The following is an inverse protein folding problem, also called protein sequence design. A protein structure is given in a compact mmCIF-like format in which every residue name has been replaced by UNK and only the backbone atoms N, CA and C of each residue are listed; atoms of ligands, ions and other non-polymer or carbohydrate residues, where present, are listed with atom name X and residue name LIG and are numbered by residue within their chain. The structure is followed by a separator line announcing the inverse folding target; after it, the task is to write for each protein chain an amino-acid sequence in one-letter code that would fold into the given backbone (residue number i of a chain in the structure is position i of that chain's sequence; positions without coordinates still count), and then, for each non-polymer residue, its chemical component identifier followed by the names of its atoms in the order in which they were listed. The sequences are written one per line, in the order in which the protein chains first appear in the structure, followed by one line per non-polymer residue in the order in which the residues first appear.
data_IF_762830045016
#
_entry.id   IF_762830045016
#
_cell.length_a   1.000
_cell.length_b   1.000
_cell.length_c   1.000
_cell.angle_alpha   90.00
_cell.angle_beta   90.00
_cell.angle_gamma   90.00
#
_symmetry.space_group_name_H-M   'P 1'
#
loop_
_entity.id
_entity.type
_entity.pdbx_description
1 polymer ?
#
# COMPACT_ATOMS: atom_id res chain seq x y z
N UNK A 1 21.13 2.85 28.30
CA UNK A 1 19.84 2.11 28.98
C UNK A 1 18.82 0.92 28.36
N UNK A 2 18.85 0.09 29.46
CA UNK A 2 19.18 -1.44 28.84
C UNK A 2 17.60 -2.00 28.10
N UNK A 3 18.48 -3.21 27.57
CA UNK A 3 17.50 -3.95 26.48
C UNK A 3 16.30 -4.79 27.18
N UNK A 4 15.98 -4.59 28.61
CA UNK A 4 15.30 -5.26 29.37
C UNK A 4 13.76 -4.69 29.07
N UNK A 5 14.08 -3.15 28.37
CA UNK A 5 12.72 -2.08 28.47
C UNK A 5 12.37 -2.60 27.10
N UNK A 6 12.77 -3.13 26.04
CA UNK A 6 12.22 -3.27 24.91
C UNK A 6 12.10 -4.74 25.15
N UNK A 7 11.87 -6.12 25.71
CA UNK A 7 11.20 -6.76 26.51
C UNK A 7 9.67 -6.83 26.61
N UNK A 8 10.20 -5.88 27.77
CA UNK A 8 8.74 -5.54 28.35
C UNK A 8 7.24 -4.82 27.54
N UNK A 9 8.13 -4.40 26.56
CA UNK A 9 6.90 -3.65 25.58
C UNK A 9 6.81 -4.76 24.14
N UNK A 10 7.59 -5.33 24.03
CA UNK A 10 7.29 -6.13 22.66
C UNK A 10 6.38 -7.77 23.58
N UNK A 11 6.78 -7.80 24.60
CA UNK A 11 5.72 -8.85 24.70
C UNK A 11 4.13 -8.91 25.42
N UNK A 12 3.88 -7.36 24.87
CA UNK A 12 2.41 -6.78 25.24
C UNK A 12 1.59 -6.94 23.87
N UNK A 13 2.29 -6.82 22.71
CA UNK A 13 1.67 -7.14 21.23
C UNK A 13 1.75 -8.36 20.73
N UNK A 14 2.30 -9.24 21.55
CA UNK A 14 2.45 -10.75 20.67
C UNK A 14 1.46 -11.54 21.22
N UNK A 15 0.46 -11.38 22.44
CA UNK A 15 -0.49 -12.44 22.28
C UNK A 15 0.36 -13.60 23.06
N UNK A 16 1.21 -13.69 24.03
CA UNK A 16 1.69 -14.92 24.62
C UNK A 16 0.84 -15.34 25.92
N UNK A 17 -0.25 -14.65 26.27
CA UNK A 17 -1.88 -15.56 26.99
C UNK A 17 -2.79 -14.85 26.64
N UNK A 18 -3.22 -16.35 26.32
CA UNK A 18 -4.62 -16.53 26.37
C UNK A 18 -5.35 -15.78 27.44
N UNK A 19 -6.41 -14.40 27.29
CA UNK A 19 -7.43 -13.98 28.59
C UNK A 19 -8.22 -13.10 27.75
N UNK A 20 -9.20 -12.99 27.45
CA UNK A 20 -10.61 -12.37 26.82
C UNK A 20 -10.15 -10.64 26.92
N UNK A 21 -9.41 -10.42 26.11
CA UNK A 21 -9.61 -8.98 25.61
C UNK A 21 -10.44 -8.86 24.77
N UNK A 22 -11.22 -7.66 24.84
CA UNK A 22 -12.76 -7.30 24.09
C UNK A 22 -11.99 -6.31 23.28
N UNK A 23 -12.15 -6.03 21.93
CA UNK A 23 -11.80 -5.56 20.64
C UNK A 23 -11.54 -4.19 20.76
N UNK A 24 -12.10 -3.63 21.96
CA UNK A 24 -11.66 -2.30 22.52
C UNK A 24 -10.43 -2.09 22.86
N UNK A 25 -10.53 -2.87 23.68
CA UNK A 25 -8.85 -2.81 24.34
C UNK A 25 -7.80 -3.02 23.59
N UNK A 26 -8.04 -3.94 22.68
CA UNK A 26 -7.10 -4.49 21.75
C UNK A 26 -7.12 -3.18 20.35
N UNK A 27 -7.58 -2.23 20.16
CA UNK A 27 -7.80 -0.94 19.67
C UNK A 27 -7.60 0.07 20.44
N UNK A 28 -7.24 0.31 21.52
CA UNK A 28 -6.81 0.93 22.11
C UNK A 28 -5.28 0.79 22.41
N UNK A 29 -4.84 -0.46 22.07
CA UNK A 29 -3.58 -0.48 22.53
C UNK A 29 -2.84 -0.32 21.17
N UNK A 30 -3.33 -0.74 20.38
CA UNK A 30 -2.92 -0.40 18.51
C UNK A 30 -2.56 0.76 18.59
N UNK A 31 -3.15 1.78 19.13
CA UNK A 31 -3.42 3.08 18.93
C UNK A 31 -2.06 3.45 19.62
N UNK A 32 -2.46 3.45 20.77
CA UNK A 32 -0.88 3.74 21.41
C UNK A 32 0.39 3.51 20.92
N UNK A 33 0.41 2.43 20.59
CA UNK A 33 1.40 1.82 19.96
C UNK A 33 1.97 2.77 18.84
N UNK A 34 0.77 2.84 17.61
CA UNK A 34 1.19 3.80 16.77
C UNK A 34 1.69 4.86 17.02
N UNK A 35 1.24 5.76 17.88
CA UNK A 35 1.75 7.07 18.42
C UNK A 35 3.39 6.81 18.93
N UNK A 36 3.37 5.76 19.87
CA UNK A 36 4.78 6.00 20.45
C UNK A 36 6.03 5.61 19.13
N UNK A 37 5.18 4.76 17.83
CA UNK A 37 6.19 4.57 17.40
C UNK A 37 6.62 5.51 16.31
N UNK A 38 5.14 6.13 15.89
CA UNK A 38 5.74 7.37 15.15
C UNK A 38 6.71 8.62 15.84
N UNK A 39 6.89 8.38 16.82
CA UNK A 39 7.78 9.38 17.60
C UNK A 39 9.08 8.60 17.09
N UNK A 40 9.80 7.92 16.89
CA UNK A 40 11.08 6.92 16.45
C UNK A 40 11.48 6.64 18.32
N UNK A 41 10.91 5.87 19.33
CA UNK A 41 11.03 5.60 20.44
C UNK A 41 11.49 3.57 20.58
N UNK A 42 11.84 3.36 18.84
CA UNK A 42 12.21 1.92 19.52
C UNK A 42 12.87 1.58 18.42
N UNK A 43 14.22 1.24 19.08
CA UNK A 43 15.75 0.07 18.27
C UNK A 43 14.80 -1.62 18.23
N UNK A 44 14.47 -2.25 17.12
CA UNK A 44 14.00 -3.52 17.27
C UNK A 44 14.94 -4.15 16.07
N UNK A 45 15.45 -5.74 16.47
CA UNK A 45 15.82 -6.69 15.67
C UNK A 45 14.94 -7.00 14.61
N UNK A 46 15.24 -7.42 13.38
CA UNK A 46 14.75 -7.49 12.20
C UNK A 46 13.68 -9.03 12.10
N UNK A 47 14.24 -9.70 13.08
CA UNK A 47 13.20 -10.68 13.14
C UNK A 47 12.25 -10.33 14.23
N UNK A 48 12.07 -9.94 15.35
CA UNK A 48 11.32 -9.41 15.67
C UNK A 48 10.58 -7.81 15.12
N UNK A 49 11.36 -7.45 14.03
CA UNK A 49 10.20 -6.52 13.83
C UNK A 49 9.36 -7.30 12.91
N UNK A 50 9.53 -8.08 12.37
CA UNK A 50 9.03 -9.14 11.16
C UNK A 50 7.72 -9.68 11.95
N UNK A 51 7.77 -10.37 12.80
CA UNK A 51 6.29 -11.14 13.66
C UNK A 51 5.84 -9.64 14.17
N UNK A 52 6.50 -8.35 14.76
CA UNK A 52 5.68 -7.47 15.07
C UNK A 52 4.69 -6.64 14.27
N UNK A 53 5.11 -6.54 12.57
CA UNK A 53 4.84 -6.04 11.26
C UNK A 53 3.83 -7.39 10.94
N UNK A 54 4.24 -8.63 10.80
CA UNK A 54 2.95 -8.95 10.39
C UNK A 54 1.81 -8.83 11.11
N UNK A 55 1.47 -9.29 12.38
CA UNK A 55 0.32 -8.80 13.31
C UNK A 55 -0.11 -7.77 13.25
N UNK A 56 1.05 -6.72 13.50
CA UNK A 56 0.19 -5.18 13.62
C UNK A 56 -0.31 -4.59 12.23
N UNK A 57 0.70 -4.44 11.05
CA UNK A 57 0.13 -4.47 9.52
C UNK A 57 -1.47 -4.61 9.35
N UNK A 58 -1.89 -5.84 9.00
CA UNK A 58 -3.27 -5.87 9.07
C UNK A 58 -3.95 -5.63 9.79
N UNK A 59 -3.95 -5.11 11.11
CA UNK A 59 -4.63 -3.82 12.08
C UNK A 59 -3.89 -2.77 11.66
N UNK A 60 -2.87 -2.55 11.17
CA UNK A 60 -2.87 -0.55 11.10
C UNK A 60 -3.69 -0.63 9.38
N UNK A 61 -3.57 -1.37 8.57
CA UNK A 61 -4.01 -1.44 7.57
C UNK A 61 -5.20 -1.00 7.74
N UNK A 62 -6.14 -2.27 8.60
CA UNK A 62 -7.58 -1.90 8.82
C UNK A 62 -7.99 -0.29 9.44
N UNK A 63 -6.87 -0.44 10.24
CA UNK A 63 -7.09 1.25 10.90
C UNK A 63 -7.03 2.58 9.36
N UNK A 64 -6.07 2.24 8.45
CA UNK A 64 -6.60 3.08 7.27
C UNK A 64 -7.51 3.06 6.25
N UNK A 65 -8.91 2.02 6.85
CA UNK A 65 -10.20 2.07 6.48
C UNK A 65 -11.07 2.80 7.65
N UNK A 66 -10.40 3.24 8.14
CA UNK A 66 -11.23 3.99 9.75
C UNK A 66 -12.05 5.17 9.11
N UNK A 67 -13.41 4.94 9.65
CA UNK A 67 -14.36 6.40 9.37
C UNK A 67 -13.82 7.80 9.41
N UNK A 68 -13.30 7.52 10.82
CA UNK A 68 -12.32 8.30 11.78
C UNK A 68 -11.13 8.65 11.07
N UNK A 69 -11.07 9.88 10.40
CA UNK A 69 -10.13 10.47 9.26
C UNK A 69 -8.52 10.90 9.90
N UNK A 70 -9.08 11.23 11.26
CA UNK A 70 -7.69 11.40 11.98
C UNK A 70 -7.05 9.94 12.41
N UNK A 71 -7.83 8.76 12.92
CA UNK A 71 -7.16 7.38 13.39
C UNK A 71 -6.41 6.88 11.55
N UNK A 72 -7.15 7.79 10.48
CA UNK A 72 -6.55 6.76 9.32
C UNK A 72 -5.96 7.41 8.71
N UNK A 73 -5.38 8.65 8.61
CA UNK A 73 -4.30 9.54 8.27
C UNK A 73 -3.03 9.39 9.12
N UNK A 74 -3.11 8.97 10.55
CA UNK A 74 -2.04 8.56 11.67
C UNK A 74 -1.67 6.86 11.02
N UNK A 75 -2.68 6.40 10.77
CA UNK A 75 -2.29 4.94 10.58
C UNK A 75 -1.56 4.94 8.99
N UNK A 76 -2.16 5.39 8.23
CA UNK A 76 -1.44 5.74 6.57
C UNK A 76 0.38 6.04 7.07
N UNK A 77 0.34 7.44 7.58
CA UNK A 77 1.49 7.96 7.74
C UNK A 77 3.11 6.97 9.02
N UNK A 78 2.04 5.86 9.46
CA UNK A 78 2.70 4.85 10.37
C UNK A 78 2.91 3.78 8.92
N UNK A 79 2.38 3.69 8.11
CA UNK A 79 2.75 2.62 7.07
C UNK A 79 3.55 3.30 6.29
N UNK A 80 3.97 4.37 6.00
CA UNK A 80 4.31 5.24 4.83
C UNK A 80 5.94 5.22 5.26
N UNK A 81 6.38 5.39 6.68
CA UNK A 81 7.48 5.72 7.37
C UNK A 81 7.91 3.94 7.88
N UNK A 82 7.37 3.10 8.22
CA UNK A 82 7.59 2.16 7.96
C UNK A 82 8.00 1.30 6.26
N UNK A 83 7.15 1.67 5.37
CA UNK A 83 7.33 1.35 3.88
C UNK A 83 9.13 2.43 3.48
N UNK A 84 9.00 3.31 3.88
CA UNK A 84 10.45 3.87 3.48
C UNK A 84 11.60 3.55 3.93
N UNK A 85 11.62 3.65 5.39
CA UNK A 85 12.73 3.31 6.47
C UNK A 85 13.09 1.34 6.51
N UNK A 86 12.09 0.52 6.05
CA UNK A 86 12.00 -0.68 6.59
C UNK A 86 13.61 -1.78 5.36
N UNK A 87 13.62 -2.33 5.91
CA UNK A 87 14.38 -3.90 5.19
C UNK A 87 13.56 -3.81 3.81
N UNK A 88 14.13 -4.68 2.92
CA UNK A 88 13.83 -5.11 1.64
C UNK A 88 12.30 -6.21 2.42
N UNK A 89 12.67 -7.18 2.87
CA UNK A 89 11.81 -8.01 3.70
C UNK A 89 10.33 -7.63 3.89
N UNK A 90 10.84 -6.75 4.83
CA UNK A 90 9.23 -5.76 5.71
C UNK A 90 8.87 -5.21 4.42
N UNK A 91 9.98 -4.47 3.50
CA UNK A 91 8.63 -3.31 2.37
C UNK A 91 7.69 -4.33 1.41
N UNK A 92 8.69 -5.71 0.87
CA UNK A 92 7.59 -6.89 -0.07
C UNK A 92 6.60 -7.20 0.91
N UNK A 93 6.49 -7.15 1.97
CA UNK A 93 5.42 -7.49 2.78
C UNK A 93 4.44 -6.57 2.88
N UNK A 94 5.08 -5.06 3.28
CA UNK A 94 3.70 -3.75 2.98
C UNK A 94 3.51 -4.10 1.46
N UNK A 95 4.01 -4.28 0.82
CA UNK A 95 3.52 -4.36 -0.65
C UNK A 95 2.72 -5.32 -0.86
N UNK A 96 2.87 -6.48 -0.82
CA UNK A 96 2.01 -7.39 -0.90
C UNK A 96 0.65 -7.03 -0.23
N UNK A 97 0.63 -6.52 1.22
CA UNK A 97 -0.39 -6.95 1.92
C UNK A 97 -1.51 -5.05 1.11
N UNK A 98 -0.47 -3.98 0.98
CA UNK A 98 -1.41 -3.31 0.36
C UNK A 98 -2.09 -3.26 -0.69
N UNK A 99 -1.07 -4.05 -1.53
CA UNK A 99 -1.53 -4.63 -2.91
C UNK A 99 -2.76 -4.84 -2.69
N UNK A 100 -2.90 -6.42 -1.61
CA UNK A 100 -4.07 -6.83 -1.46
C UNK A 100 -5.17 -6.18 -1.17
N UNK A 101 -5.04 -5.26 -0.27
CA UNK A 101 -6.31 -4.43 0.36
C UNK A 101 -6.60 -3.78 -0.90
N UNK A 102 -5.44 -3.00 -1.75
CA UNK A 102 -6.06 -2.61 -3.29
C UNK A 102 -7.11 -3.09 -3.82
N UNK A 103 -7.18 -4.50 -3.91
CA UNK A 103 -7.71 -4.78 -4.94
C UNK A 103 -8.78 -5.53 -4.46
N UNK A 104 -8.99 -5.77 -3.10
CA UNK A 104 -9.95 -5.87 -2.43
C UNK A 104 -11.28 -4.59 -2.30
N UNK A 105 -10.80 -3.16 -2.30
CA UNK A 105 -11.26 -2.46 -2.19
C UNK A 105 -12.29 -2.27 -4.08
N UNK A 106 -11.14 -2.06 -4.50
CA UNK A 106 -11.37 -2.00 -6.46
C UNK A 106 -12.55 -2.87 -6.54
N UNK A 107 -12.21 -4.08 -6.16
CA UNK A 107 -13.41 -5.49 -6.35
C UNK A 107 -14.76 -4.63 -5.75
N UNK A 108 -14.54 -4.16 -4.15
CA UNK A 108 -15.61 -4.25 -3.40
C UNK A 108 -16.36 -2.38 -3.96
N UNK A 109 -15.91 -2.29 -5.23
CA UNK A 109 -16.38 -0.78 -6.04
C UNK A 109 -15.64 0.23 -5.36
N UNK A 110 -15.21 1.34 -6.53
CA UNK A 110 -14.50 2.04 -6.73
C UNK A 110 -14.78 3.43 -5.83
N UNK A 111 -16.08 3.56 -6.80
CA UNK A 111 -17.59 4.54 -5.96
C UNK A 111 -17.21 4.59 -4.57
N UNK A 112 -16.88 5.20 -3.34
CA UNK A 112 -17.18 5.06 -1.92
C UNK A 112 -15.69 5.05 -1.61
N UNK A 113 -14.98 4.05 -2.19
CA UNK A 113 -14.11 3.91 -1.62
C UNK A 113 -12.33 4.58 -2.24
N UNK A 114 -12.67 5.62 -2.79
CA UNK A 114 -11.73 6.89 -3.79
C UNK A 114 -10.78 7.05 -2.61
N UNK A 115 -10.75 7.52 -1.22
CA UNK A 115 -9.74 7.90 -0.85
C UNK A 115 -8.71 6.96 -0.15
N UNK A 116 -9.16 5.82 0.15
CA UNK A 116 -9.02 4.72 0.63
C UNK A 116 -7.72 3.91 -0.76
N UNK A 117 -8.40 3.96 -1.60
CA UNK A 117 -7.69 3.39 -2.83
C UNK A 117 -6.31 4.17 -3.27
N UNK A 118 -6.53 5.58 -2.98
CA UNK A 118 -5.44 6.28 -3.06
C UNK A 118 -4.21 6.77 -2.33
N UNK A 119 -4.62 6.10 -0.91
CA UNK A 119 -4.20 6.58 0.22
C UNK A 119 -3.24 4.77 -0.10
N UNK A 120 -3.57 3.43 -0.58
CA UNK A 120 -3.23 2.10 -1.14
C UNK A 120 -2.05 2.73 -1.92
N UNK A 121 -2.11 3.21 -2.86
CA UNK A 121 -1.39 3.85 -4.43
C UNK A 121 0.06 4.68 -3.70
N UNK A 122 -0.56 5.73 -2.27
CA UNK A 122 0.85 6.36 -2.10
C UNK A 122 1.35 5.60 -1.30
N UNK A 123 1.09 4.51 -0.18
CA UNK A 123 1.89 3.43 0.08
C UNK A 123 2.83 2.47 -1.28
N UNK A 124 2.41 2.15 -2.32
CA UNK A 124 2.59 1.19 -3.24
C UNK A 124 3.88 2.06 -4.03
N UNK A 125 3.75 3.38 -3.99
CA UNK A 125 4.86 4.14 -5.27
C UNK A 125 5.89 3.90 -4.62
N UNK A 126 6.19 4.17 -2.66
CA UNK A 126 7.16 4.33 -1.75
C UNK A 126 7.83 2.42 -1.85
N UNK A 127 7.39 1.42 -2.21
CA UNK A 127 7.80 -0.04 -2.35
C UNK A 127 7.48 -0.52 -3.58
N UNK A 128 7.59 0.14 -4.60
CA UNK A 128 7.38 -0.68 -5.71
C UNK A 128 8.28 -1.68 -6.38
N UNK A 129 9.33 -1.03 -5.65
CA UNK A 129 10.97 -2.09 -6.28
C UNK A 129 11.23 -2.79 -5.22
N UNK A 130 10.22 -3.44 -3.99
CA UNK A 130 10.12 -4.32 -3.25
C UNK A 130 8.85 -5.31 -4.19
N UNK A 131 8.32 -4.65 -4.43
CA UNK A 131 7.40 -5.76 -5.60
C UNK A 131 7.95 -7.27 -6.51
N UNK A 132 7.47 -8.01 -6.33
CA UNK A 132 7.67 -9.10 -7.39
C UNK A 132 7.24 -8.77 -8.85
N UNK A 133 7.59 -9.46 -9.70
CA UNK A 133 7.31 -9.54 -11.25
C UNK A 133 5.90 -9.64 -11.13
N UNK A 134 5.13 -10.33 -10.04
CA UNK A 134 3.98 -10.64 -10.50
C UNK A 134 2.97 -9.84 -9.67
N UNK A 135 3.49 -9.15 -8.88
CA UNK A 135 2.75 -8.21 -7.64
C UNK A 135 2.97 -6.86 -8.56
N UNK A 136 3.70 -6.54 -9.33
CA UNK A 136 3.88 -5.39 -10.11
C UNK A 136 3.34 -5.84 -11.18
N UNK A 137 2.56 -6.65 -12.40
CA UNK A 137 1.88 -7.17 -13.08
C UNK A 137 0.27 -6.82 -12.41
N UNK A 138 0.09 -7.11 -11.30
CA UNK A 138 -0.77 -7.07 -10.69
C UNK A 138 -1.65 -5.38 -9.83
N UNK A 139 -0.78 -4.86 -9.90
CA UNK A 139 -0.51 -3.57 -9.64
C UNK A 139 -0.78 -2.44 -10.66
N UNK A 140 0.00 -2.58 -12.01
CA UNK A 140 -0.36 -2.55 -13.49
C UNK A 140 -1.99 -2.90 -13.31
N UNK A 141 -2.10 -3.53 -13.53
CA UNK A 141 -3.50 -4.14 -13.94
C UNK A 141 -4.70 -3.35 -12.85
N UNK A 142 -4.36 -3.38 -11.72
CA UNK A 142 -4.97 -2.70 -10.53
C UNK A 142 -5.18 -0.83 -11.03
N UNK A 143 -4.13 -0.22 -11.61
CA UNK A 143 -4.37 1.06 -12.38
C UNK A 143 -4.96 0.90 -13.56
N UNK A 144 -5.32 0.32 -13.83
CA UNK A 144 -5.60 0.21 -15.45
C UNK A 144 -7.53 0.30 -15.76
N UNK A 145 -7.63 -0.43 -14.22
CA UNK A 145 -9.21 -1.01 -13.92
C UNK A 145 -9.65 0.81 -13.06
N UNK A 146 -8.82 1.58 -12.55
CA UNK A 146 -8.45 2.93 -12.00
C UNK A 146 -9.18 3.76 -13.54
N UNK A 147 -8.78 3.95 -14.77
CA UNK A 147 -8.80 4.86 -15.77
C UNK A 147 -9.98 5.04 -16.30
N UNK A 148 -11.18 3.76 -16.40
CA UNK A 148 -12.61 4.48 -17.02
C UNK A 148 -13.06 4.61 -15.90
N UNK A 149 -12.85 4.99 -14.68
CA UNK A 149 -13.83 5.36 -13.60
C UNK A 149 -13.70 6.87 -13.39
N UNK A 150 -15.05 7.76 -13.39
CA UNK A 150 -14.87 9.00 -13.54
C UNK A 150 -14.14 9.56 -12.37
N UNK A 151 -14.24 9.11 -10.93
CA UNK A 151 -13.62 9.64 -9.79
C UNK A 151 -12.30 9.80 -9.81
N UNK A 152 -11.61 9.10 -10.37
CA UNK A 152 -10.16 8.97 -9.82
C UNK A 152 -9.87 10.27 -11.34
N UNK A 153 -8.99 10.72 -10.88
CA UNK A 153 -7.89 11.67 -11.87
C UNK A 153 -6.90 10.93 -12.60
N UNK A 154 -7.21 10.81 -13.58
CA UNK A 154 -6.61 9.89 -15.35
C UNK A 154 -5.13 10.29 -15.29
N UNK A 155 -5.06 11.31 -15.09
CA UNK A 155 -3.43 12.31 -15.21
C UNK A 155 -2.77 11.26 -13.55
N UNK A 156 -2.93 11.20 -12.70
CA UNK A 156 -2.52 11.02 -11.46
C UNK A 156 -2.49 9.16 -11.73
N UNK A 157 -3.14 8.86 -12.30
CA UNK A 157 -3.21 7.67 -12.37
C UNK A 157 -2.08 7.08 -13.42
N UNK A 158 -2.10 7.60 -14.57
CA UNK A 158 -0.92 7.50 -15.74
C UNK A 158 0.58 8.57 -15.29
N UNK A 159 0.67 8.84 -14.07
CA UNK A 159 1.52 9.37 -13.63
C UNK A 159 2.55 8.28 -12.93
N UNK A 160 1.50 7.55 -12.26
CA UNK A 160 2.07 6.49 -11.34
C UNK A 160 2.31 4.88 -12.29
N UNK A 161 1.46 5.12 -13.56
CA UNK A 161 1.83 3.82 -14.60
C UNK A 161 3.32 4.05 -14.51
N UNK A 162 3.36 5.42 -15.37
CA UNK A 162 4.94 5.60 -15.83
C UNK A 162 6.06 5.57 -15.06
N UNK A 163 5.81 5.31 -13.30
CA UNK A 163 6.88 4.88 -12.37
C UNK A 163 7.35 3.52 -12.59
N UNK A 164 5.78 2.83 -12.80
CA UNK A 164 6.26 1.19 -12.71
C UNK A 164 6.34 0.94 -14.19
N UNK A 165 6.32 1.55 -15.25
CA UNK A 165 7.09 1.61 -16.40
C UNK A 165 8.89 1.81 -16.46
N UNK A 166 9.39 2.27 -15.03
CA UNK A 166 10.70 2.71 -15.19
C UNK A 166 11.20 1.59 -14.58
N UNK A 167 10.45 0.92 -13.23
CA UNK A 167 10.93 -0.33 -12.72
C UNK A 167 11.20 -1.43 -13.23
N UNK A 168 10.90 -2.03 -14.44
CA UNK A 168 11.53 -2.73 -15.36
C UNK A 168 11.81 -3.27 -16.20
N UNK A 169 12.91 -3.44 -16.68
CA UNK A 169 13.88 -3.47 -17.72
C UNK A 169 13.44 -3.49 -18.83
N UNK A 170 12.03 -4.59 -19.16
CA UNK A 170 11.36 -4.76 -20.25
C UNK A 170 9.93 -4.59 -19.85
N UNK A 171 9.23 -3.40 -20.02
CA UNK A 171 7.56 -3.10 -19.55
C UNK A 171 6.95 -4.14 -20.67
N UNK A 172 7.41 -4.01 -21.96
CA UNK A 172 6.92 -4.41 -23.04
C UNK A 172 6.51 -5.77 -23.08
N UNK A 173 7.53 -6.39 -22.62
CA UNK A 173 6.95 -7.96 -21.88
C UNK A 173 6.53 -8.35 -20.57
N UNK A 174 6.78 -7.40 -19.54
CA UNK A 174 6.12 -7.78 -18.35
C UNK A 174 4.82 -7.03 -18.40
N UNK A 175 4.31 -6.25 -19.09
CA UNK A 175 3.01 -5.24 -19.27
C UNK A 175 2.15 -5.82 -19.95
N UNK A 176 2.27 -7.09 -21.08
CA UNK A 176 1.67 -6.88 -22.57
C UNK A 176 0.53 -6.64 -21.59
N UNK A 177 -0.77 -7.92 -21.20
CA UNK A 177 -1.63 -7.52 -21.09
C UNK A 177 -2.66 -6.27 -20.32
N UNK A 178 -1.98 -5.41 -19.54
CA UNK A 178 -2.14 -4.23 -19.69
C UNK A 178 -1.62 -3.16 -20.44
N UNK A 179 -1.11 -3.28 -21.60
CA UNK A 179 -0.81 -2.67 -22.43
C UNK A 179 -2.18 -3.08 -23.72
N UNK A 180 -2.65 -4.08 -23.77
CA UNK A 180 -3.59 -4.09 -24.40
C UNK A 180 -4.77 -3.20 -23.93
N UNK A 181 -5.14 -3.46 -22.86
CA UNK A 181 -5.68 -2.68 -22.28
C UNK A 181 -6.00 -1.20 -22.56
N UNK A 182 -4.73 -0.78 -21.89
CA UNK A 182 -4.58 0.81 -22.27
C UNK A 182 -4.53 1.38 -23.66
N UNK A 183 -4.40 0.32 -24.48
CA UNK A 183 -4.67 0.70 -25.91
C UNK A 183 -6.13 1.10 -26.49
N UNK A 184 -7.00 -0.04 -25.62
CA UNK A 184 -8.25 0.64 -25.41
C UNK A 184 -8.36 1.38 -24.87
N UNK A 185 -8.58 1.58 -23.88
CA UNK A 185 -8.31 3.33 -23.37
C UNK A 185 -8.42 4.28 -24.06
N UNK A 186 -7.23 4.65 -24.55
CA UNK A 186 -6.41 5.56 -25.59
C UNK A 186 -7.41 5.24 -26.50
N UNK A 187 -7.67 4.48 -27.09
CA UNK A 187 -8.98 4.54 -28.83
C UNK A 187 -10.42 4.96 -28.03
N UNK A 188 -10.69 5.09 -26.28
CA UNK A 188 -12.13 5.24 -26.48
C UNK A 188 -12.29 6.40 -25.75
N UNK A 189 -11.08 7.31 -24.91
CA UNK A 189 -11.00 8.17 -24.23
C UNK A 189 -10.97 9.51 -25.26
N UNK A 190 -12.09 10.42 -25.12
CA UNK A 190 -12.24 12.02 -25.59
C UNK A 190 -11.43 12.92 -25.33
N UNK A 191 -10.45 12.73 -23.29
CA UNK A 191 -9.75 13.82 -23.60
C UNK A 191 -8.17 13.43 -24.37
N UNK A 192 -8.05 14.67 -24.53
CA UNK A 192 -6.74 14.56 -25.94
C UNK A 192 -5.75 14.42 -25.38
N UNK A 193 -5.23 15.12 -23.70
CA UNK A 193 -4.09 15.11 -23.23
C UNK A 193 -3.88 13.83 -22.40
N UNK A 194 -4.99 12.85 -22.09
CA UNK A 194 -5.16 11.30 -21.66
C UNK A 194 -4.54 10.90 -22.83
N UNK A 195 -5.39 11.04 -23.74
CA UNK A 195 -5.10 10.28 -24.67
C UNK A 195 -3.65 10.34 -25.06
N UNK A 196 -2.86 11.45 -25.46
CA UNK A 196 -1.40 11.82 -25.44
C UNK A 196 -0.52 10.88 -24.47
N UNK A 197 -0.92 10.87 -23.31
CA UNK A 197 -0.27 10.18 -22.46
C UNK A 197 -0.26 9.00 -22.46
N UNK A 198 -1.53 8.42 -22.95
CA UNK A 198 -1.88 6.97 -23.12
C UNK A 198 -0.87 6.40 -23.85
N UNK A 199 -1.22 6.78 -24.99
CA UNK A 199 -0.35 6.47 -26.42
C UNK A 199 1.29 6.35 -25.95
N UNK A 200 1.72 7.20 -25.16
CA UNK A 200 3.32 7.87 -24.84
C UNK A 200 3.43 6.26 -24.14
N UNK A 201 2.57 6.03 -23.17
CA UNK A 201 3.27 4.62 -22.39
C UNK A 201 2.98 3.68 -22.95
N UNK A 202 2.31 3.69 -24.17
CA UNK A 202 1.95 2.18 -24.76
C UNK A 202 3.41 2.44 -25.92
N UNK A 203 3.78 3.17 -26.41
CA UNK A 203 5.43 3.58 -27.13
C UNK A 203 6.15 3.54 -26.31
N UNK A 204 6.09 4.22 -25.27
CA UNK A 204 7.90 3.65 -24.58
C UNK A 204 7.71 1.88 -23.46
N UNK A 205 6.55 1.50 -23.13
CA UNK A 205 6.40 -0.08 -23.68
C UNK A 205 7.11 -0.39 -24.66
#
# INVERSE_FOLDING_TARGET
MSAANCAGQARVCCGLREEEQTAQAQSARCRHWCKAFAQRKTHCAESRAQCTVDKNLQSLLRHCLSADRSVATSAQLVVMNYAYNAAPSVQQRIAGATLELMGSLVQSGIQGNEEHIWRCVQTLVIVLRSLSVRERQNCVSLFVKLLPDPVFPKRKVLEKLKMLWIVDDDPRRTYADALQQLRIAAKSTTEADVQRELYTLVSLG
#
